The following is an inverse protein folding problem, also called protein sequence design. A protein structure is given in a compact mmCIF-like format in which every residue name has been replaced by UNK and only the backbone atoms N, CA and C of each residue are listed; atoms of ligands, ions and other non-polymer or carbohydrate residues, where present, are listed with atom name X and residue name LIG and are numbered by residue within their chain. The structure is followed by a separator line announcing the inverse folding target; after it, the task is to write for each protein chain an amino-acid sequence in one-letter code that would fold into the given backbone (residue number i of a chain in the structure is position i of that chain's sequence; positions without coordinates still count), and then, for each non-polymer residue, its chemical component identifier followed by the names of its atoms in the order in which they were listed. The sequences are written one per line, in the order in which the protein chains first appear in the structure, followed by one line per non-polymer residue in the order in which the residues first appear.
data_IF_899595699976
#
_entry.id   IF_899595699976
#
_cell.length_a   1.000
_cell.length_b   1.000
_cell.length_c   1.000
_cell.angle_alpha   90.00
_cell.angle_beta   90.00
_cell.angle_gamma   90.00
#
_symmetry.space_group_name_H-M   'P 1'
#
loop_
_entity.id
_entity.type
_entity.pdbx_description
1 polymer ?
#
# COMPACT_ATOMS: atom_id res chain seq x y z
N UNK A 1 1.55 3.04 -16.03
CA UNK A 1 2.34 2.86 -14.67
C UNK A 1 2.21 1.31 -14.36
N UNK A 2 3.52 0.59 -13.77
CA UNK A 2 3.81 -0.47 -13.59
C UNK A 2 4.21 -0.77 -11.88
N UNK A 3 3.55 -1.54 -11.54
CA UNK A 3 4.07 -1.20 -10.13
C UNK A 3 4.03 -2.80 -9.54
N UNK A 4 5.11 -3.48 -8.95
CA UNK A 4 5.22 -4.50 -8.50
C UNK A 4 4.10 -4.73 -7.09
N UNK A 5 3.16 -5.94 -7.12
CA UNK A 5 2.12 -6.15 -6.16
C UNK A 5 2.77 -7.44 -5.32
N UNK A 6 2.56 -7.32 -3.98
CA UNK A 6 2.81 -8.70 -3.96
C UNK A 6 1.24 -9.11 -3.38
N UNK A 7 0.92 -10.75 -3.17
CA UNK A 7 -0.63 -11.16 -2.98
C UNK A 7 -0.29 -12.32 -1.58
N UNK A 8 -0.62 -12.02 -0.38
CA UNK A 8 -0.84 -12.76 0.84
C UNK A 8 -2.13 -13.44 0.84
N UNK A 9 -2.35 -14.75 1.04
CA UNK A 9 -3.33 -15.08 1.38
C UNK A 9 -3.40 -15.16 3.45
N UNK A 10 -4.46 -14.35 3.78
CA UNK A 10 -4.73 -14.67 5.33
C UNK A 10 -5.27 -15.69 5.70
N UNK A 11 -4.08 -16.57 6.33
CA UNK A 11 -5.16 -17.75 6.69
C UNK A 11 -5.75 -17.94 7.81
N UNK A 12 -6.66 -16.96 8.34
CA UNK A 12 -7.63 -17.00 9.42
C UNK A 12 -8.79 -16.85 8.25
N UNK A 13 -8.88 -15.93 7.42
CA UNK A 13 -10.39 -15.32 6.98
C UNK A 13 -9.81 -16.00 5.48
N UNK A 14 -9.13 -16.46 4.97
CA UNK A 14 -8.89 -16.80 3.61
C UNK A 14 -9.01 -16.07 2.44
N UNK A 15 -8.96 -14.55 3.04
CA UNK A 15 -8.56 -13.78 1.71
C UNK A 15 -7.56 -13.46 1.29
N UNK A 16 -7.07 -12.90 -0.01
CA UNK A 16 -6.56 -12.23 -0.73
C UNK A 16 -6.06 -10.80 0.02
N UNK A 17 -4.60 -10.25 0.56
CA UNK A 17 -4.13 -9.32 0.65
C UNK A 17 -3.19 -8.64 -0.22
N UNK A 18 -3.47 -7.82 -0.95
CA UNK A 18 -2.47 -6.58 -1.63
C UNK A 18 -1.74 -5.42 -1.40
N UNK A 19 -0.40 -5.95 -1.54
CA UNK A 19 0.35 -4.58 -0.96
C UNK A 19 0.96 -4.69 -2.21
N UNK A 20 1.79 -3.00 -2.21
CA UNK A 20 2.73 -2.96 -2.94
C UNK A 20 3.89 -1.76 -2.13
N UNK A 21 5.24 -2.57 -2.13
CA UNK A 21 6.42 -2.33 -1.28
C UNK A 21 6.48 -0.49 -1.98
N UNK A 22 6.06 0.10 -3.08
CA UNK A 22 6.67 1.46 -3.43
C UNK A 22 5.34 2.19 -2.91
N UNK A 23 4.27 1.69 -2.54
CA UNK A 23 3.11 2.60 -2.15
C UNK A 23 2.71 2.19 -0.17
N UNK A 24 3.72 2.29 0.31
CA UNK A 24 3.55 2.13 2.01
C UNK A 24 2.40 2.46 2.62
N UNK A 25 1.64 1.75 3.11
CA UNK A 25 0.37 1.66 4.04
C UNK A 25 -0.87 2.01 2.75
N UNK A 26 -0.11 1.44 1.92
CA UNK A 26 -1.54 1.20 0.87
C UNK A 26 -1.70 -0.25 0.90
N UNK A 27 -2.73 -0.74 1.61
CA UNK A 27 -3.31 -2.27 1.66
C UNK A 27 -4.29 -2.48 0.99
N UNK A 28 -4.68 -3.53 0.16
CA UNK A 28 -5.95 -3.65 -0.21
C UNK A 28 -6.63 -5.25 -0.12
N UNK A 29 -7.69 -5.56 -0.26
CA UNK A 29 -8.15 -7.03 0.34
C UNK A 29 -9.05 -7.75 -0.41
N UNK A 30 -9.43 -9.28 -0.41
CA UNK A 30 -10.31 -9.32 -1.64
C UNK A 30 -10.44 -11.06 -1.35
N UNK A 31 -11.79 -11.39 -1.62
CA UNK A 31 -11.77 -13.02 -1.48
C UNK A 31 -11.16 -13.76 -2.64
N UNK A 32 -11.02 -12.93 -3.41
CA UNK A 32 -10.47 -13.40 -4.99
C UNK A 32 -9.11 -12.74 -5.34
N UNK A 33 -7.93 -13.13 -5.90
CA UNK A 33 -6.56 -12.43 -6.58
C UNK A 33 -6.98 -11.21 -7.58
N UNK A 34 -8.24 -11.42 -8.07
CA UNK A 34 -8.57 -10.78 -9.18
C UNK A 34 -9.28 -9.28 -8.06
N UNK A 35 -10.20 -9.79 -7.08
CA UNK A 35 -10.80 -9.16 -6.43
C UNK A 35 -10.08 -7.94 -5.87
N UNK A 36 -9.14 -8.78 -5.05
CA UNK A 36 -7.59 -8.02 -4.30
C UNK A 36 -7.01 -6.85 -5.11
N UNK A 37 -6.67 -7.29 -6.21
CA UNK A 37 -6.14 -6.54 -7.22
C UNK A 37 -7.04 -5.42 -7.54
N UNK A 38 -8.25 -5.34 -8.29
CA UNK A 38 -9.52 -4.86 -8.34
C UNK A 38 -9.52 -3.66 -7.21
N UNK A 39 -9.86 -3.98 -6.30
CA UNK A 39 -9.90 -3.36 -4.89
C UNK A 39 -8.06 -2.68 -4.58
N UNK A 40 -7.30 -2.67 -5.29
CA UNK A 40 -5.87 -2.22 -5.01
C UNK A 40 -5.89 -0.91 -5.98
N UNK A 41 -6.31 -1.43 -7.54
CA UNK A 41 -6.25 -0.35 -8.33
C UNK A 41 -7.30 0.99 -7.70
N UNK A 42 -7.94 0.35 -7.54
CA UNK A 42 -8.84 1.89 -6.67
C UNK A 42 -8.33 2.59 -5.48
N UNK A 43 -7.81 1.89 -4.50
CA UNK A 43 -6.91 1.98 -3.26
C UNK A 43 -5.75 2.99 -3.98
N UNK A 44 -5.10 2.81 -4.67
CA UNK A 44 -3.87 3.47 -5.07
C UNK A 44 -4.48 5.45 -5.57
N UNK A 45 -5.71 5.45 -5.86
CA UNK A 45 -5.90 6.72 -6.42
C UNK A 45 -6.30 7.51 -5.16
N UNK A 46 -6.84 7.21 -3.94
CA UNK A 46 -6.88 7.59 -2.34
C UNK A 46 -5.27 7.67 -2.08
N UNK A 47 -4.59 6.68 -2.51
CA UNK A 47 -3.40 6.99 -1.97
C UNK A 47 -2.63 7.93 -2.29
N UNK A 48 -2.67 7.90 -3.92
CA UNK A 48 -2.01 9.18 -4.12
C UNK A 48 -2.44 10.66 -4.12
N UNK A 49 -4.05 10.93 -3.95
CA UNK A 49 -4.34 11.90 -3.75
C UNK A 49 -3.87 12.27 -2.17
N UNK A 50 -4.02 11.82 -1.19
CA UNK A 50 -3.67 11.75 0.23
C UNK A 50 -2.23 12.18 -0.02
N UNK A 51 -1.19 11.05 -0.68
CA UNK A 51 -0.06 11.61 -0.74
C UNK A 51 0.28 12.90 -1.81
N UNK A 52 -0.32 13.96 -2.73
CA UNK A 52 -0.42 15.46 -2.82
C UNK A 52 -0.79 15.99 -1.66
N UNK A 53 -1.55 15.82 -1.50
CA UNK A 53 -2.29 16.68 -0.17
C UNK A 53 -1.38 17.07 0.93
N UNK A 54 -0.26 15.39 1.23
CA UNK A 54 0.77 16.03 2.27
C UNK A 54 1.80 16.59 1.56
N UNK A 55 2.39 16.68 0.24
CA UNK A 55 3.05 17.25 -0.49
C UNK A 55 2.96 18.25 -0.61
N UNK A 56 1.50 19.27 -0.47
CA UNK A 56 1.38 20.85 -0.91
C UNK A 56 1.27 21.09 0.77
N UNK A 57 0.57 20.38 1.40
CA UNK A 57 1.09 20.87 3.29
C UNK A 57 1.97 20.75 3.83
N UNK A 58 3.21 20.28 3.40
CA UNK A 58 4.90 20.13 3.91
C UNK A 58 4.49 19.49 5.02
N UNK A 59 3.11 18.05 4.98
CA UNK A 59 3.48 17.31 6.14
C UNK A 59 4.31 16.43 5.95
N UNK A 60 5.72 16.24 5.63
CA UNK A 60 6.06 15.15 5.54
C UNK A 60 7.26 14.97 7.16
N UNK A 61 5.76 14.19 7.62
CA UNK A 61 6.81 13.78 9.32
C UNK A 61 8.13 12.85 9.18
N UNK A 62 9.14 13.73 9.76
CA UNK A 62 9.73 13.06 9.74
C UNK A 62 10.49 11.56 9.42
N UNK A 63 11.16 11.38 8.42
CA UNK A 63 11.50 9.62 8.58
C UNK A 63 12.16 9.38 9.82
N UNK A 64 11.55 8.79 10.35
CA UNK A 64 12.02 7.92 11.31
C UNK A 64 12.99 8.14 11.86
N UNK A 65 13.95 8.65 12.50
CA UNK A 65 15.34 9.07 12.77
C UNK A 65 15.88 7.55 13.26
N UNK A 66 15.46 6.60 13.46
CA UNK A 66 15.60 5.23 14.03
C UNK A 66 15.23 4.16 13.02
N UNK A 67 15.59 4.32 11.86
CA UNK A 67 16.05 3.62 10.79
C UNK A 67 17.46 3.01 10.69
N UNK A 68 17.87 2.47 11.91
CA UNK A 68 19.04 1.61 11.80
C UNK A 68 19.04 0.61 10.88
N UNK A 69 19.51 0.55 9.59
CA UNK A 69 19.84 -0.03 8.28
C UNK A 69 20.89 -0.92 9.03
N UNK A 70 20.50 -2.51 9.68
CA UNK A 70 21.22 -3.72 10.13
C UNK A 70 21.57 -3.62 8.65
N UNK A 71 23.07 -3.30 8.32
CA UNK A 71 24.03 -4.26 7.28
C UNK A 71 24.34 -5.38 7.68
#
# INVERSE_FOLDING_TARGET
MRMPITLDMDSETGWFVATCPLLPGCVSQGETRELAIENFKHAIRGWLEVFRERLESGEFGTLDKDIEVAV
#
